data_IF_634588379152
#
_entry.id   IF_634588379152
#
_cell.length_a   1.000
_cell.length_b   1.000
_cell.length_c   1.000
_cell.angle_alpha   90.00
_cell.angle_beta   90.00
_cell.angle_gamma   90.00
#
_symmetry.space_group_name_H-M   'P 1'
#
loop_
_entity.id
_entity.type
_entity.pdbx_description
1 polymer ?
#
# COMPACT_ATOMS: atom_id res chain seq x y z
N UNK A 1 -15.88 19.65 -18.40
CA UNK A 1 -14.73 18.74 -18.71
C UNK A 1 -13.77 18.45 -17.74
N UNK A 2 -14.66 17.11 -16.92
CA UNK A 2 -13.31 16.38 -15.86
C UNK A 2 -12.37 15.24 -16.42
N UNK A 3 -11.23 15.99 -16.79
CA UNK A 3 -10.19 15.23 -16.92
C UNK A 3 -9.62 14.62 -15.91
N UNK A 4 -10.00 13.39 -15.68
CA UNK A 4 -9.19 11.83 -14.57
C UNK A 4 -8.42 12.12 -15.33
N UNK A 5 -7.05 12.12 -15.05
CA UNK A 5 -5.99 11.66 -15.32
C UNK A 5 -5.73 10.28 -14.18
N UNK A 6 -5.84 9.52 -14.45
CA UNK A 6 -4.38 8.44 -14.21
C UNK A 6 -3.97 7.37 -15.31
N UNK A 7 -3.46 7.40 -16.29
CA UNK A 7 -2.39 6.49 -16.63
C UNK A 7 -3.04 4.84 -16.63
N UNK A 8 -2.90 4.67 -17.91
CA UNK A 8 -3.47 3.56 -18.62
C UNK A 8 -1.69 2.81 -17.55
N UNK A 9 -2.07 1.62 -16.96
CA UNK A 9 -1.22 0.27 -16.89
C UNK A 9 -0.98 0.34 -14.91
N UNK A 10 -1.54 -0.15 -14.44
CA UNK A 10 -1.65 -0.94 -13.13
C UNK A 10 -2.03 -2.55 -12.88
N UNK A 11 -1.16 -2.99 -13.63
CA UNK A 11 -1.38 -4.37 -13.43
C UNK A 11 -0.29 -5.10 -12.00
N UNK A 12 -0.03 -3.89 -11.77
CA UNK A 12 0.37 -4.10 -10.07
C UNK A 12 0.33 -4.12 -8.99
N UNK A 13 -1.52 -4.38 -9.35
CA UNK A 13 -1.83 -4.74 -7.82
C UNK A 13 -1.78 -6.09 -6.86
N UNK A 14 -1.42 -5.78 -5.70
CA UNK A 14 -1.03 -7.13 -5.27
C UNK A 14 -2.04 -6.50 -3.58
N UNK A 15 -1.85 -7.90 -2.72
CA UNK A 15 -2.41 -7.87 -1.41
C UNK A 15 -1.02 -7.14 -0.77
N UNK A 16 -1.41 -6.53 0.68
CA UNK A 16 -0.66 -6.64 1.48
C UNK A 16 0.25 -7.54 2.26
N UNK A 17 -0.39 -8.78 2.54
CA UNK A 17 -0.10 -10.01 2.48
C UNK A 17 1.44 -10.85 1.94
N UNK A 18 0.78 -10.35 -0.05
CA UNK A 18 1.96 -10.79 -0.33
C UNK A 18 3.42 -9.78 -0.90
N UNK A 19 3.17 -8.74 0.15
CA UNK A 19 4.47 -7.68 0.48
C UNK A 19 5.39 -8.24 1.12
N UNK A 20 6.79 -8.31 0.66
CA UNK A 20 7.92 -8.62 1.92
C UNK A 20 7.81 -7.51 2.82
N UNK A 21 7.87 -7.33 4.39
CA UNK A 21 8.38 -6.18 5.17
C UNK A 21 8.93 -5.50 4.81
N UNK A 22 9.22 -4.01 5.06
CA UNK A 22 9.93 -3.02 4.30
C UNK A 22 9.92 -3.08 3.07
N UNK A 23 8.72 -3.44 2.36
CA UNK A 23 8.50 -2.54 0.93
C UNK A 23 7.45 -1.89 0.97
N UNK A 24 7.47 -0.97 -0.15
CA UNK A 24 6.55 0.14 -0.19
C UNK A 24 5.64 0.18 -0.97
N UNK A 25 4.34 0.42 -0.79
CA UNK A 25 3.12 0.15 -1.78
C UNK A 25 2.28 1.44 -1.66
N UNK A 26 1.40 2.13 -2.34
CA UNK A 26 0.60 2.96 -2.74
C UNK A 26 -1.18 2.55 -2.12
N UNK A 27 -1.38 3.00 -1.42
CA UNK A 27 -2.68 2.96 -0.98
C UNK A 27 -3.43 4.29 -1.21
N UNK A 28 -4.79 4.44 -1.86
CA UNK A 28 -5.49 5.45 -2.62
C UNK A 28 -4.36 6.43 -3.34
N UNK A 29 -3.88 7.53 -2.34
CA UNK A 29 -2.95 8.37 -2.90
C UNK A 29 -1.80 8.57 -2.03
N UNK A 30 -1.66 7.88 -0.96
CA UNK A 30 -0.08 7.79 0.14
C UNK A 30 0.38 6.45 -0.53
N UNK A 31 2.15 6.87 -0.12
CA UNK A 31 2.78 5.52 -0.15
C UNK A 31 2.78 5.38 1.63
N UNK A 32 2.61 3.97 1.90
CA UNK A 32 3.33 3.28 3.17
C UNK A 32 4.34 2.08 3.05
N UNK A 33 4.64 2.05 3.96
CA UNK A 33 5.82 1.02 3.73
C UNK A 33 5.49 -0.35 5.25
N UNK A 34 6.17 -0.97 4.81
CA UNK A 34 5.25 -2.71 5.91
C UNK A 34 6.27 -2.63 6.94
N UNK A 35 5.87 -2.34 8.03
CA UNK A 35 6.94 -2.15 9.32
C UNK A 35 6.79 -3.50 10.10
N UNK A 36 5.89 -4.00 9.99
CA UNK A 36 5.95 -5.44 10.81
C UNK A 36 4.38 -6.17 10.39
N UNK A 37 4.56 -7.86 10.13
CA UNK A 37 3.63 -8.68 10.34
C UNK A 37 2.97 -8.89 11.69
N UNK A 38 1.83 -8.37 11.74
CA UNK A 38 0.69 -8.89 12.95
C UNK A 38 0.04 -10.48 12.86
N UNK A 39 -0.26 -11.04 13.74
CA UNK A 39 -1.61 -12.30 13.68
C UNK A 39 -2.50 -12.10 12.39
N UNK A 40 -3.01 -11.04 12.15
CA UNK A 40 -3.68 -10.71 11.15
C UNK A 40 -3.92 -9.43 10.14
N UNK A 41 -2.90 -8.56 10.69
CA UNK A 41 -2.98 -7.60 10.28
C UNK A 41 -1.14 -7.12 10.09
N UNK A 42 -1.01 -5.89 9.29
CA UNK A 42 0.37 -5.55 8.90
C UNK A 42 0.03 -4.16 9.52
N UNK A 43 1.62 -4.24 9.99
CA UNK A 43 1.39 -2.54 10.79
C UNK A 43 2.01 -2.11 9.42
N UNK A 44 1.75 -0.72 9.12
CA UNK A 44 2.41 -0.25 7.56
C UNK A 44 2.68 1.62 8.56
N UNK A 45 3.21 2.10 7.58
CA UNK A 45 4.01 3.80 8.20
C UNK A 45 3.41 4.41 6.94
N UNK A 46 2.54 5.35 7.06
CA UNK A 46 2.23 6.22 5.80
C UNK A 46 3.52 7.04 5.86
N UNK A 47 4.37 7.28 4.88
CA UNK A 47 5.39 7.78 4.51
C UNK A 47 5.37 9.53 4.48
N UNK A 48 4.23 9.85 4.17
CA UNK A 48 3.52 11.39 3.99
C UNK A 48 3.58 11.90 5.16
N UNK A 49 2.60 11.06 5.78
CA UNK A 49 2.34 11.88 7.39
C UNK A 49 3.35 11.29 8.72
N UNK A 50 3.88 9.72 8.42
CA UNK A 50 4.79 9.35 9.54
C UNK A 50 4.07 8.72 10.39
N UNK A 51 2.73 8.20 10.24
CA UNK A 51 1.64 7.73 11.19
C UNK A 51 1.81 6.28 10.76
N UNK A 52 1.06 5.71 11.65
CA UNK A 52 1.47 3.64 11.58
C UNK A 52 -0.30 3.76 11.30
N UNK A 53 -0.34 2.43 11.00
CA UNK A 53 -1.59 1.89 10.46
C UNK A 53 -1.62 0.67 10.17
N UNK A 54 -2.64 -0.15 10.96
CA UNK A 54 -2.91 -1.45 10.80
C UNK A 54 -3.90 -2.08 9.57
N UNK A 55 -3.35 -2.50 8.18
CA UNK A 55 -3.58 -3.17 7.37
C UNK A 55 -3.74 -4.50 7.52
N UNK A 56 -5.29 -5.07 6.63
CA UNK A 56 -6.18 -5.79 7.14
C UNK A 56 -5.04 -7.00 5.68
N UNK A 57 -4.95 -8.26 6.10
CA UNK A 57 -3.91 -9.21 4.93
C UNK A 57 -4.99 -9.12 3.92
N UNK A 58 -5.83 -8.95 3.91
CA UNK A 58 -6.81 -9.07 2.30
C UNK A 58 -6.70 -7.91 1.68
N UNK A 59 -6.14 -6.26 2.23
CA UNK A 59 -6.40 -5.46 1.70
C UNK A 59 -5.41 -5.50 0.15
N UNK A 60 -5.79 -4.40 -0.71
CA UNK A 60 -5.77 -4.14 -2.16
C UNK A 60 -4.95 -3.18 -2.33
N UNK A 61 -3.89 -3.26 -2.59
CA UNK A 61 -2.62 -1.90 -2.23
C UNK A 61 -2.15 -1.87 -4.14
N UNK A 62 -1.25 -1.18 -4.56
CA UNK A 62 -0.17 -0.98 -5.74
C UNK A 62 1.07 -0.86 -5.21
N UNK A 63 2.37 -1.92 -6.25
CA UNK A 63 3.00 -1.79 -5.63
C UNK A 63 4.06 -1.03 -6.47
N UNK A 64 4.87 -0.04 -5.62
CA UNK A 64 5.61 1.12 -6.48
C UNK A 64 7.01 -0.10 -7.02
N UNK A 65 6.93 0.38 -8.41
CA UNK A 65 8.08 -0.56 -9.25
C UNK A 65 9.70 -0.03 -8.93
#
# INVERSE_FOLDING_TARGET
LVKYFDSEHSDNKAYVEDLPIGEKFIYQTDIYQIEEKKKKRYLCKNLSTGRMYLFKSCARVERTK
#
